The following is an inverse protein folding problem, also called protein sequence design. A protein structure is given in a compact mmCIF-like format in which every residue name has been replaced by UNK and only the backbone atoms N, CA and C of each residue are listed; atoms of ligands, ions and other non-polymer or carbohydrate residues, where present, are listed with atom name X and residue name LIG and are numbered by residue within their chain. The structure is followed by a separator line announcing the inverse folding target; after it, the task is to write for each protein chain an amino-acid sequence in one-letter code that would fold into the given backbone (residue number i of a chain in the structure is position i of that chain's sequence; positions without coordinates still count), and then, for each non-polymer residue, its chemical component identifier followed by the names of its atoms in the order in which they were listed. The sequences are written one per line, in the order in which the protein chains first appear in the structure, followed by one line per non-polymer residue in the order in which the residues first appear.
data_IF_282356902455
#
_entry.id   IF_282356902455
#
_cell.length_a   1.000
_cell.length_b   1.000
_cell.length_c   1.000
_cell.angle_alpha   90.00
_cell.angle_beta   90.00
_cell.angle_gamma   90.00
#
_symmetry.space_group_name_H-M   'P 1'
#
loop_
_entity.id
_entity.type
_entity.pdbx_description
1 polymer ?
#
# COMPACT_ATOMS: atom_id res chain seq x y z
N UNK A 1 12.90 2.68 -4.09
CA UNK A 1 12.16 2.47 -5.33
C UNK A 1 10.47 2.88 -4.30
N UNK A 2 9.95 3.57 -5.22
CA UNK A 2 8.70 4.50 -5.19
C UNK A 2 7.74 3.17 -4.75
N UNK A 3 7.07 3.03 -3.37
CA UNK A 3 6.47 2.19 -2.77
C UNK A 3 5.32 1.72 -3.70
N UNK A 4 4.81 2.72 -4.83
CA UNK A 4 3.34 2.82 -5.10
C UNK A 4 4.06 1.80 -6.40
N UNK A 5 4.88 1.33 -6.77
CA UNK A 5 5.56 0.40 -7.78
C UNK A 5 5.31 -1.45 -7.61
N UNK A 6 5.21 -1.36 -5.93
CA UNK A 6 5.49 -2.95 -5.58
C UNK A 6 4.43 -3.15 -4.25
N UNK A 7 3.96 -2.12 -3.60
CA UNK A 7 2.66 -2.27 -3.25
C UNK A 7 1.35 -2.58 -3.37
N UNK A 8 0.71 -3.77 -3.68
CA UNK A 8 -0.89 -4.25 -4.23
C UNK A 8 -1.38 -4.29 -2.73
N UNK A 9 -3.06 -4.18 -3.50
CA UNK A 9 -4.19 -4.40 -2.49
C UNK A 9 -4.71 -5.61 -2.73
N UNK A 10 -5.16 -6.54 -1.74
CA UNK A 10 -5.94 -7.58 -2.75
C UNK A 10 -7.28 -7.72 -1.29
N UNK A 11 -7.75 -8.76 -1.93
CA UNK A 11 -8.55 -8.09 -3.27
C UNK A 11 -9.21 -7.01 -4.06
N UNK A 12 -8.61 -7.22 -5.18
CA UNK A 12 -9.25 -6.12 -6.58
C UNK A 12 -10.75 -5.84 -6.49
N UNK A 13 -11.86 -4.36 -6.22
CA UNK A 13 -12.85 -4.16 -5.77
C UNK A 13 -13.31 -3.75 -4.40
N UNK A 14 -14.44 -3.83 -4.15
CA UNK A 14 -15.13 -3.34 -3.03
C UNK A 14 -16.15 -4.58 -2.28
N UNK A 15 -16.35 -4.52 -1.25
CA UNK A 15 -17.23 -5.86 -0.55
C UNK A 15 -16.99 -6.76 0.25
N UNK A 16 -15.51 -6.86 -0.12
CA UNK A 16 -14.56 -7.91 0.96
C UNK A 16 -14.71 -7.46 2.42
N UNK A 17 -14.83 -8.63 2.95
CA UNK A 17 -15.01 -8.45 4.77
C UNK A 17 -13.47 -7.69 4.77
N UNK A 18 -12.02 -7.80 4.00
CA UNK A 18 -10.50 -7.83 4.72
C UNK A 18 -9.75 -7.10 3.30
N UNK A 19 -9.59 -6.55 3.40
CA UNK A 19 -8.18 -6.28 2.64
C UNK A 19 -6.82 -6.43 2.74
N UNK A 20 -5.91 -6.54 2.46
CA UNK A 20 -4.35 -6.39 2.49
C UNK A 20 -3.29 -5.88 1.58
N UNK A 21 -2.42 -5.32 2.38
CA UNK A 21 -1.73 -4.39 1.19
C UNK A 21 -0.24 -5.25 1.53
N UNK A 22 0.41 -5.86 0.35
CA UNK A 22 1.06 -6.71 0.26
C UNK A 22 2.53 -6.44 -0.35
N UNK A 23 3.73 -6.28 -0.27
CA UNK A 23 4.94 -6.46 -1.01
C UNK A 23 4.72 -7.34 -2.06
N UNK A 24 4.99 -7.12 -3.44
CA UNK A 24 4.43 -7.64 -4.33
C UNK A 24 6.43 -8.39 -4.58
N UNK A 25 7.22 -8.11 -4.10
CA UNK A 25 8.19 -8.33 -4.07
C UNK A 25 9.02 -9.52 -2.98
N UNK A 26 7.99 -9.64 -1.65
CA UNK A 26 8.49 -10.32 -1.29
C UNK A 26 7.64 -11.22 -0.78
N UNK A 27 6.26 -11.22 -1.20
CA UNK A 27 5.01 -11.49 -1.43
C UNK A 27 4.43 -11.51 0.51
N UNK A 28 4.89 -10.89 1.16
CA UNK A 28 4.78 -10.07 2.49
C UNK A 28 3.75 -9.28 2.78
N UNK A 29 2.60 -9.43 3.78
CA UNK A 29 1.42 -8.32 4.25
C UNK A 29 2.20 -7.61 4.84
N UNK A 30 2.26 -6.30 4.70
CA UNK A 30 2.65 -5.39 5.42
C UNK A 30 1.47 -4.19 6.25
N UNK A 31 0.31 -4.22 5.73
CA UNK A 31 -0.75 -3.69 6.35
C UNK A 31 -2.17 -4.25 5.94
N UNK A 32 -3.26 -4.18 6.96
CA UNK A 32 -4.71 -4.64 6.34
C UNK A 32 -5.33 -4.16 6.83
N UNK A 33 -7.31 -4.33 6.23
CA UNK A 33 -7.77 -3.43 7.03
C UNK A 33 -9.51 -4.12 5.87
N UNK A 34 -10.40 -3.48 7.52
CA UNK A 34 -11.86 -4.16 7.03
C UNK A 34 -12.38 -3.84 5.68
N UNK A 35 -11.70 -2.09 5.42
CA UNK A 35 -11.87 -1.03 4.11
C UNK A 35 -11.11 -0.68 3.87
N UNK A 36 -11.34 -0.97 2.21
CA UNK A 36 -10.12 -0.70 1.08
C UNK A 36 -9.97 0.77 0.99
N UNK A 37 -10.26 1.45 0.92
CA UNK A 37 -9.84 3.13 1.10
C UNK A 37 -9.05 3.32 2.09
N UNK A 38 -9.33 2.92 3.29
CA UNK A 38 -7.80 2.75 4.49
C UNK A 38 -6.36 2.55 3.69
N UNK A 39 -6.62 0.83 3.20
CA UNK A 39 -5.43 0.19 2.74
C UNK A 39 -4.97 1.29 1.67
N UNK A 40 -5.90 2.20 0.89
CA UNK A 40 -5.47 3.16 -0.27
C UNK A 40 -4.71 4.09 0.27
N UNK A 41 -5.09 4.45 1.04
CA UNK A 41 -4.79 5.96 1.98
C UNK A 41 -3.50 5.26 2.53
N UNK A 42 -3.01 4.33 2.96
CA UNK A 42 -1.94 3.82 3.64
C UNK A 42 -1.04 3.75 2.55
N UNK A 43 -1.25 3.59 1.26
CA UNK A 43 -0.28 3.07 0.22
C UNK A 43 -0.04 4.61 -0.07
N UNK A 44 -0.65 5.46 -0.34
CA UNK A 44 -0.52 6.88 -1.08
C UNK A 44 0.64 7.30 0.23
N UNK A 45 0.64 7.28 1.43
CA UNK A 45 1.01 7.68 2.15
C UNK A 45 2.41 7.21 2.45
N UNK A 46 2.62 6.29 2.22
CA UNK A 46 4.05 5.58 2.14
C UNK A 46 4.74 6.30 0.51
N UNK A 47 4.27 6.11 -0.67
CA UNK A 47 4.50 7.01 -1.51
C UNK A 47 4.96 8.38 -0.96
N UNK A 48 4.02 8.98 -0.28
CA UNK A 48 4.39 10.51 0.37
C UNK A 48 5.58 10.49 0.69
N UNK A 49 6.06 9.77 2.13
CA UNK A 49 6.86 9.39 2.55
C UNK A 49 8.43 9.18 1.66
N UNK A 50 7.80 8.41 0.47
CA UNK A 50 9.26 8.13 -0.35
C UNK A 50 9.61 9.11 -0.96
N UNK A 51 8.78 10.47 -1.88
CA UNK A 51 8.87 11.38 -2.68
C UNK A 51 9.43 12.90 -1.89
N UNK A 52 9.01 12.69 -0.23
CA UNK A 52 9.81 13.50 1.05
C UNK A 52 11.32 13.00 1.54
N UNK A 53 11.44 12.14 1.22
CA UNK A 53 12.86 11.47 1.58
C UNK A 53 13.82 11.66 0.41
N UNK A 54 13.53 11.78 -0.73
CA UNK A 54 14.38 11.89 -1.93
C UNK A 54 14.39 13.47 -2.52
N UNK A 55 13.55 14.45 -2.13
CA UNK A 55 13.64 15.67 -2.04
C UNK A 55 14.65 16.31 -0.96
N UNK A 56 15.14 15.43 0.47
CA UNK A 56 16.34 15.64 1.45
C UNK A 56 16.92 15.27 1.05
N UNK A 57 17.58 14.44 0.29
CA UNK A 57 18.58 13.81 -0.59
C UNK A 57 19.54 14.30 -1.50
#
# INVERSE_FOLDING_TARGET
MDPINYLKINPIGEGARYYEVYDSRTDAVVYGHPSRAWCVDWVIEEHLRYIAAEEKG
#
